data_IF_193131566153
#
_entry.id   IF_193131566153
#
_cell.length_a   1.000
_cell.length_b   1.000
_cell.length_c   1.000
_cell.angle_alpha   90.00
_cell.angle_beta   90.00
_cell.angle_gamma   90.00
#
_symmetry.space_group_name_H-M   'P 1'
#
loop_
_entity.id
_entity.type
_entity.pdbx_description
1 polymer ?
#
# COMPACT_ATOMS: atom_id res chain seq x y z
N UNK A 1 16.31 -9.19 -3.09
CA UNK A 1 15.93 -8.98 -4.21
C UNK A 1 16.99 -9.81 -5.54
N UNK A 2 16.64 -10.34 -6.51
CA UNK A 2 17.52 -10.59 -7.50
C UNK A 2 18.11 -9.44 -8.25
N UNK A 3 19.37 -8.94 -8.18
CA UNK A 3 19.88 -8.06 -8.46
C UNK A 3 20.29 -8.20 -10.19
N UNK A 4 19.43 -7.66 -11.09
CA UNK A 4 19.24 -7.59 -12.44
C UNK A 4 20.70 -6.62 -12.54
N UNK A 5 21.02 -6.90 -14.14
CA UNK A 5 21.90 -5.95 -14.58
C UNK A 5 21.35 -4.69 -14.55
N UNK A 6 20.34 -4.40 -14.96
CA UNK A 6 19.66 -3.03 -14.96
C UNK A 6 19.92 -2.36 -13.21
N UNK A 7 19.31 -3.20 -12.50
CA UNK A 7 19.20 -2.57 -11.48
C UNK A 7 20.12 -2.55 -10.41
N UNK A 8 21.82 -2.99 -10.93
CA UNK A 8 22.94 -2.28 -10.98
C UNK A 8 23.45 -1.21 -11.31
N UNK A 9 22.94 -1.02 -12.48
CA UNK A 9 23.80 0.20 -13.23
C UNK A 9 22.83 1.06 -13.26
N UNK A 10 21.36 1.29 -13.23
CA UNK A 10 20.75 2.36 -12.95
C UNK A 10 20.36 2.68 -11.66
N UNK A 11 20.35 1.36 -10.43
CA UNK A 11 19.66 1.69 -9.15
C UNK A 11 18.25 0.88 -8.96
N UNK A 12 17.58 0.86 -7.71
CA UNK A 12 16.31 0.75 -8.08
C UNK A 12 15.42 1.23 -8.53
N UNK A 13 14.15 0.93 -9.86
CA UNK A 13 13.66 1.77 -9.63
C UNK A 13 12.45 2.21 -8.22
N UNK A 14 12.57 3.56 -7.52
CA UNK A 14 11.52 4.33 -6.91
C UNK A 14 10.00 3.45 -7.25
N UNK A 15 9.23 2.79 -5.65
CA UNK A 15 8.04 2.53 -6.02
C UNK A 15 6.81 3.41 -5.17
N UNK A 16 6.46 3.62 -6.13
CA UNK A 16 5.24 5.01 -6.08
C UNK A 16 4.03 4.71 -7.13
N UNK A 17 4.14 3.74 -7.71
CA UNK A 17 2.98 3.61 -8.14
C UNK A 17 1.94 3.03 -7.49
N UNK A 18 0.88 3.14 -7.27
CA UNK A 18 -0.14 2.95 -6.17
C UNK A 18 -1.40 1.90 -6.54
N UNK A 19 -1.10 1.31 -7.98
CA UNK A 19 -1.63 1.34 -8.62
C UNK A 19 -1.72 -0.42 -9.59
N UNK A 20 -2.39 -1.37 -9.24
CA UNK A 20 -1.42 -2.66 -10.12
C UNK A 20 -1.81 -2.52 -11.50
N UNK A 21 -0.78 -2.09 -12.53
CA UNK A 21 -1.32 -2.00 -13.89
C UNK A 21 -1.70 -3.53 -14.49
N UNK A 22 -1.99 -3.59 -15.75
CA UNK A 22 -2.53 -4.62 -16.30
C UNK A 22 -1.51 -5.27 -16.60
N UNK A 23 0.21 -4.33 -16.99
CA UNK A 23 1.24 -5.64 -16.90
C UNK A 23 1.94 -6.47 -15.94
N UNK A 24 1.60 -5.76 -14.72
CA UNK A 24 1.75 -6.21 -13.09
C UNK A 24 0.61 -7.49 -12.87
N UNK A 25 -0.22 -6.83 -12.60
CA UNK A 25 -1.57 -8.41 -13.08
C UNK A 25 -1.15 -9.37 -14.42
N UNK A 26 -0.71 -9.52 -15.20
CA UNK A 26 -0.58 -10.53 -15.92
C UNK A 26 0.65 -11.14 -15.55
N UNK A 27 1.56 -10.53 -14.77
CA UNK A 27 2.92 -11.02 -14.21
C UNK A 27 2.40 -12.03 -13.33
N UNK A 28 1.48 -11.43 -12.43
CA UNK A 28 0.91 -12.10 -11.34
C UNK A 28 0.31 -13.30 -11.72
N UNK A 29 -1.03 -13.60 -12.36
CA UNK A 29 -1.36 -14.33 -13.12
C UNK A 29 -0.70 -15.69 -13.55
N UNK A 30 0.18 -14.98 -14.37
CA UNK A 30 1.57 -15.92 -14.75
C UNK A 30 2.07 -16.81 -13.58
N UNK A 31 2.44 -16.33 -12.66
CA UNK A 31 2.98 -16.71 -11.34
C UNK A 31 1.82 -17.81 -10.71
N UNK A 32 0.83 -17.42 -10.36
CA UNK A 32 -0.15 -18.25 -9.82
C UNK A 32 -0.42 -19.49 -11.15
N UNK A 33 -0.59 -19.20 -12.78
CA UNK A 33 -1.15 -20.48 -13.19
C UNK A 33 0.23 -21.12 -13.17
N UNK A 34 1.62 -20.91 -12.85
CA UNK A 34 2.84 -21.78 -12.59
C UNK A 34 2.58 -22.96 -11.62
N UNK A 35 1.90 -22.28 -10.55
CA UNK A 35 1.37 -22.90 -8.99
C UNK A 35 0.69 -23.92 -9.57
N UNK A 36 -0.05 -23.17 -10.00
CA UNK A 36 -1.56 -24.45 -10.36
C UNK A 36 -0.99 -25.54 -10.86
N UNK A 37 -0.35 -25.01 -12.23
CA UNK A 37 0.31 -26.32 -13.12
C UNK A 37 1.68 -27.16 -12.11
N UNK A 38 2.16 -26.85 -11.07
CA UNK A 38 3.33 -27.66 -10.24
C UNK A 38 3.00 -28.17 -8.66
N UNK A 39 1.61 -28.00 -9.06
CA UNK A 39 0.46 -29.02 -8.05
C UNK A 39 0.95 -28.04 -6.47
N UNK A 40 0.91 -26.24 -6.46
CA UNK A 40 2.01 -26.17 -5.21
C UNK A 40 0.26 -26.05 -4.11
N UNK A 41 -0.89 -25.69 -4.79
CA UNK A 41 -2.12 -25.97 -3.68
C UNK A 41 -2.28 -27.08 -3.82
N UNK A 42 -1.50 -28.65 -3.79
CA UNK A 42 -2.28 -29.54 -3.51
C UNK A 42 -2.25 -29.85 -1.44
N UNK A 43 -1.53 -28.81 -0.87
CA UNK A 43 -1.72 -28.72 0.46
C UNK A 43 -2.71 -28.80 0.70
N UNK A 44 -3.38 -27.49 0.74
CA UNK A 44 -5.10 -26.97 0.84
C UNK A 44 -6.08 -27.48 0.29
N UNK A 45 -6.17 -27.74 -0.93
CA UNK A 45 -6.90 -27.95 -2.30
C UNK A 45 -6.42 -29.33 -2.74
N UNK A 46 -6.56 -30.47 -2.34
CA UNK A 46 -5.58 -32.00 -2.85
C UNK A 46 -6.78 -32.78 -3.82
N UNK A 47 -5.98 -32.61 -5.00
CA UNK A 47 -6.26 -33.61 -5.88
C UNK A 47 -5.48 -34.33 -5.82
N UNK A 48 -6.45 -35.96 -5.42
CA UNK A 48 -5.89 -37.03 -4.66
C UNK A 48 -6.21 -38.04 -6.21
N UNK A 49 -5.00 -39.37 -5.76
CA UNK A 49 -4.63 -40.24 -6.87
C UNK A 49 -6.15 -40.68 -7.00
N UNK A 50 -6.98 -41.39 -8.62
CA UNK A 50 -8.02 -41.63 -8.59
C UNK A 50 -8.20 -43.44 -7.58
N UNK A 51 -6.86 -44.37 -7.66
CA UNK A 51 -6.88 -45.38 -6.85
C UNK A 51 -6.38 -45.13 -5.51
N UNK A 52 -5.99 -44.14 -5.08
CA UNK A 52 -5.51 -43.93 -3.38
C UNK A 52 -6.02 -42.39 -2.84
N UNK A 53 -5.03 -42.78 -1.50
CA UNK A 53 -5.24 -41.40 -1.15
C UNK A 53 -4.39 -40.41 -0.99
N UNK A 54 -3.46 -40.46 -1.97
CA UNK A 54 -2.12 -39.98 -1.84
C UNK A 54 -2.42 -38.85 -2.74
N UNK A 55 -2.28 -37.48 -2.02
CA UNK A 55 -2.01 -36.25 -3.13
C UNK A 55 -1.32 -36.33 -4.68
N UNK A 56 -2.01 -35.79 -5.79
CA UNK A 56 -1.14 -36.08 -6.92
C UNK A 56 -0.99 -34.61 -7.45
N UNK A 57 -1.87 -33.72 -7.27
CA UNK A 57 -1.84 -32.35 -7.71
C UNK A 57 -2.96 -31.33 -6.99
N UNK A 58 -3.55 -30.03 -7.46
CA UNK A 58 -4.02 -29.44 -6.86
C UNK A 58 -5.65 -29.68 -7.66
N UNK A 59 -6.44 -29.50 -6.32
CA UNK A 59 -7.85 -29.58 -7.08
C UNK A 59 -8.24 -27.75 -7.66
N UNK A 60 -8.31 -27.51 -8.90
CA UNK A 60 -8.60 -26.87 -9.53
C UNK A 60 -9.78 -25.80 -9.59
N UNK A 61 -11.22 -26.94 -9.60
CA UNK A 61 -12.64 -26.85 -8.83
C UNK A 61 -12.45 -25.98 -7.62
N UNK A 62 -12.20 -27.02 -6.54
CA UNK A 62 -12.13 -26.59 -4.62
C UNK A 62 -11.23 -24.96 -5.15
N UNK A 63 -10.37 -24.91 -5.63
CA UNK A 63 -9.44 -23.60 -5.43
C UNK A 63 -10.11 -22.47 -6.13
N UNK A 64 -11.19 -22.90 -7.03
CA UNK A 64 -11.87 -21.96 -8.02
C UNK A 64 -12.88 -21.23 -7.39
N UNK A 65 -13.66 -22.64 -6.66
CA UNK A 65 -14.94 -22.42 -5.54
C UNK A 65 -14.40 -21.02 -4.64
N UNK A 66 -13.22 -21.74 -4.14
CA UNK A 66 -12.96 -20.56 -2.71
C UNK A 66 -12.10 -19.52 -3.07
N UNK A 67 -11.23 -19.13 -4.29
CA UNK A 67 -10.99 -17.50 -4.70
C UNK A 67 -12.46 -17.41 -5.04
N UNK A 68 -13.64 -17.35 -5.78
CA UNK A 68 -14.38 -16.58 -5.89
C UNK A 68 -15.53 -16.09 -4.80
N UNK A 69 -15.68 -17.08 -3.41
CA UNK A 69 -16.24 -17.04 -2.73
C UNK A 69 -15.67 -15.69 -1.41
N UNK A 70 -14.39 -16.03 -1.42
CA UNK A 70 -13.62 -15.09 -1.00
C UNK A 70 -12.93 -13.64 -1.37
N UNK A 71 -13.41 -13.64 -2.23
CA UNK A 71 -13.21 -12.56 -3.76
C UNK A 71 -14.44 -12.08 -4.93
N UNK A 72 -15.33 -11.94 -3.86
CA UNK A 72 -16.26 -11.59 -4.73
C UNK A 72 -16.27 -10.61 -5.70
N UNK A 73 -16.15 -10.31 -7.08
CA UNK A 73 -15.50 -9.80 -8.32
C UNK A 73 -14.41 -10.16 -8.95
N UNK A 74 -13.49 -11.13 -8.71
CA UNK A 74 -12.41 -11.34 -9.18
C UNK A 74 -12.81 -12.72 -9.78
N UNK A 75 -12.63 -12.60 -11.47
CA UNK A 75 -12.85 -14.22 -12.64
C UNK A 75 -12.22 -14.92 -11.70
N UNK A 76 -12.67 -16.11 -12.65
CA UNK A 76 -11.93 -17.43 -12.34
C UNK A 76 -12.45 -18.41 -13.79
N UNK A 77 -11.10 -18.79 -14.69
CA UNK A 77 -9.45 -18.36 -14.85
C UNK A 77 -9.37 -17.19 -14.89
N UNK A 78 -8.49 -16.83 -14.12
CA UNK A 78 -7.87 -15.19 -13.95
C UNK A 78 -7.82 -14.60 -15.56
N UNK A 79 -8.98 -13.67 -15.38
CA UNK A 79 -8.55 -12.76 -17.14
C UNK A 79 -7.59 -11.33 -16.75
N UNK A 80 -6.61 -11.25 -17.73
CA UNK A 80 -5.56 -10.49 -18.23
C UNK A 80 -6.28 -9.14 -19.28
N UNK A 81 -6.94 -9.66 -20.16
CA UNK A 81 -7.61 -8.98 -20.90
C UNK A 81 -8.80 -8.83 -20.91
N UNK A 82 -9.70 -7.65 -21.48
CA UNK A 82 -11.21 -7.79 -21.73
C UNK A 82 -11.61 -7.44 -22.97
N UNK A 83 -12.88 -7.61 -23.50
CA UNK A 83 -13.23 -6.77 -25.08
C UNK A 83 -14.26 -5.58 -24.32
N UNK A 84 -13.75 -4.15 -24.78
CA UNK A 84 -14.48 -3.10 -24.55
C UNK A 84 -15.95 -2.82 -25.20
N UNK A 85 -15.82 -3.45 -26.75
CA UNK A 85 -17.34 -3.76 -27.49
C UNK A 85 -17.49 -4.84 -27.99
N UNK A 86 -18.60 -5.24 -27.71
CA UNK A 86 -18.91 -6.63 -28.62
C UNK A 86 -19.47 -6.18 -30.15
N UNK A 87 -18.51 -6.66 -30.47
CA UNK A 87 -18.75 -6.73 -32.29
C UNK A 87 -18.16 -6.88 -32.83
N UNK A 88 -18.06 -7.03 -34.41
CA UNK A 88 -17.42 -8.08 -35.18
C UNK A 88 -15.67 -7.77 -35.44
N UNK A 89 -15.28 -6.34 -34.94
CA UNK A 89 -14.11 -6.06 -34.84
C UNK A 89 -13.99 -5.89 -32.87
N UNK A 90 -14.30 -7.04 -32.22
CA UNK A 90 -13.85 -6.70 -30.68
C UNK A 90 -12.63 -6.79 -30.82
N UNK A 91 -11.81 -5.36 -29.87
CA UNK A 91 -10.24 -6.00 -29.79
C UNK A 91 -9.89 -6.40 -27.99
N UNK A 92 -9.09 -7.25 -27.82
CA UNK A 92 -9.22 -7.45 -26.55
C UNK A 92 -7.77 -6.53 -25.93
N UNK A 93 -7.92 -5.46 -24.60
CA UNK A 93 -7.38 -4.90 -24.22
C UNK A 93 -6.65 -5.44 -23.30
N UNK A 94 -5.38 -5.35 -22.62
CA UNK A 94 -4.80 -5.62 -21.04
C UNK A 94 -5.61 -5.00 -20.45
N UNK A 95 -6.09 -5.82 -18.95
CA UNK A 95 -6.88 -5.35 -17.74
C UNK A 95 -6.19 -6.01 -16.47
N UNK A 96 -6.28 -5.18 -15.62
CA UNK A 96 -6.29 -5.44 -14.37
C UNK A 96 -7.73 -5.21 -13.29
N UNK A 97 -8.03 -6.15 -12.60
CA UNK A 97 -9.27 -6.03 -11.52
C UNK A 97 -8.74 -4.76 -10.84
N UNK A 98 -9.55 -4.23 -9.56
CA UNK A 98 -9.66 -2.99 -8.86
C UNK A 98 -8.01 -3.50 -7.99
N UNK A 99 -7.08 -2.80 -7.67
CA UNK A 99 -5.49 -2.74 -6.86
C UNK A 99 -5.94 -3.57 -5.54
N UNK A 100 -7.29 -3.09 -4.40
CA UNK A 100 -7.65 -3.90 -3.50
C UNK A 100 -7.92 -5.11 -3.36
N UNK A 101 -8.25 -6.07 -4.73
CA UNK A 101 -8.49 -7.19 -4.89
C UNK A 101 -7.92 -7.99 -5.39
N UNK A 102 -6.84 -7.30 -6.03
CA UNK A 102 -5.67 -8.10 -6.35
C UNK A 102 -5.12 -8.32 -5.20
N UNK A 103 -4.67 -7.41 -4.02
CA UNK A 103 -4.07 -7.38 -2.95
C UNK A 103 -4.67 -8.52 -2.16
N UNK A 104 -5.61 -8.23 -2.13
CA UNK A 104 -6.55 -9.58 -1.09
C UNK A 104 -6.14 -11.54 -1.79
N UNK A 105 -5.96 -10.96 -3.20
CA UNK A 105 -5.89 -12.45 -4.17
C UNK A 105 -4.49 -12.55 -4.15
N UNK A 106 -3.41 -11.86 -3.93
CA UNK A 106 -2.29 -12.56 -3.60
C UNK A 106 -1.79 -12.95 -2.21
N UNK A 107 -2.20 -12.05 -0.96
CA UNK A 107 -2.22 -12.78 0.38
C UNK A 107 -3.11 -14.10 0.56
N UNK A 108 -3.95 -14.29 -0.18
CA UNK A 108 -4.84 -15.37 -0.15
C UNK A 108 -3.87 -16.60 -1.04
N UNK A 109 -3.38 -16.58 -2.07
CA UNK A 109 -2.22 -17.27 -2.41
C UNK A 109 -1.30 -17.75 -1.65
N UNK A 110 -0.51 -16.50 -1.05
CA UNK A 110 0.37 -17.16 0.49
C UNK A 110 -0.13 -17.77 1.44
N UNK A 111 -1.74 -17.45 1.61
CA UNK A 111 -1.96 -18.50 2.81
C UNK A 111 -2.38 -20.02 2.11
N UNK A 112 -2.52 -20.30 0.79
CA UNK A 112 -2.56 -21.70 0.19
C UNK A 112 -1.54 -22.03 -0.18
N UNK A 113 -0.48 -21.39 -0.33
CA UNK A 113 0.73 -21.95 -1.56
C UNK A 113 1.79 -22.82 -0.76
N UNK A 114 2.27 -23.78 -1.29
CA UNK A 114 3.24 -24.87 -0.39
C UNK A 114 4.32 -25.29 -1.92
N UNK A 115 5.31 -25.50 -1.27
CA UNK A 115 6.35 -26.10 -2.82
C UNK A 115 5.95 -27.59 -2.54
N UNK A 116 5.35 -28.37 -3.00
CA UNK A 116 5.50 -29.59 -4.03
C UNK A 116 6.66 -30.07 -4.03
N UNK A 117 6.46 -31.34 -3.31
CA UNK A 117 8.47 -32.27 -3.07
C UNK A 117 7.60 -33.94 -3.97
N UNK A 118 8.12 -33.96 -4.65
CA UNK A 118 7.67 -35.11 -5.49
C UNK A 118 8.01 -36.56 -4.98
N UNK A 119 7.31 -37.16 -4.40
CA UNK A 119 7.45 -38.51 -3.95
C UNK A 119 7.43 -39.43 -4.71
N UNK A 120 6.57 -40.62 -4.22
CA UNK A 120 6.44 -41.76 -4.80
C UNK A 120 6.18 -41.45 -6.48
N UNK A 121 6.76 -41.76 -7.11
CA UNK A 121 6.16 -42.24 -8.97
C UNK A 121 5.58 -43.28 -9.06
N UNK A 122 3.93 -42.91 -9.63
CA UNK A 122 2.79 -43.99 -9.70
C UNK A 122 2.59 -44.27 -10.98
N UNK A 123 3.24 -45.27 -11.60
CA UNK A 123 3.44 -45.33 -13.19
C UNK A 123 2.43 -45.71 -14.11
N UNK A 124 1.35 -46.25 -13.18
CA UNK A 124 -0.17 -46.18 -13.78
C UNK A 124 -0.92 -44.83 -14.33
N UNK A 125 -1.01 -44.37 -13.49
CA UNK A 125 -1.76 -42.62 -13.91
C UNK A 125 -0.65 -41.68 -14.36
N UNK A 126 0.81 -41.87 -14.63
CA UNK A 126 1.82 -41.53 -14.55
C UNK A 126 2.00 -40.45 -13.79
N UNK A 127 2.28 -40.07 -12.94
CA UNK A 127 2.28 -38.87 -11.62
C UNK A 127 3.14 -39.08 -10.52
N UNK A 128 3.18 -37.91 -9.44
CA UNK A 128 3.98 -38.07 -7.88
C UNK A 128 3.18 -38.25 -7.36
N UNK A 129 3.02 -38.72 -6.32
CA UNK A 129 2.26 -38.31 -4.94
C UNK A 129 3.36 -37.49 -4.47
N UNK A 130 2.61 -35.99 -3.75
CA UNK A 130 3.28 -35.52 -3.55
C UNK A 130 2.60 -34.91 -2.35
N UNK A 131 4.48 -34.79 -1.56
CA UNK A 131 4.21 -34.06 0.01
C UNK A 131 4.58 -32.09 -0.29
N UNK A 132 4.75 -31.84 0.54
CA UNK A 132 4.84 -30.31 0.58
C UNK A 132 5.28 -29.49 1.99
N UNK A 133 6.26 -28.21 1.24
CA UNK A 133 6.41 -27.41 2.26
C UNK A 133 6.26 -26.02 2.42
N UNK A 134 5.55 -25.95 3.01
CA UNK A 134 4.56 -24.64 3.20
C UNK A 134 5.41 -23.46 2.92
N UNK A 135 6.31 -23.22 4.24
CA UNK A 135 7.27 -22.59 4.36
C UNK A 135 7.89 -21.62 3.29
N UNK A 136 8.55 -23.03 2.69
CA UNK A 136 9.67 -22.71 1.60
C UNK A 136 8.63 -22.64 0.38
N UNK A 137 7.27 -22.61 -0.09
CA UNK A 137 6.17 -22.22 -0.89
C UNK A 137 6.35 -20.57 -0.69
N UNK A 138 5.84 -20.76 0.52
CA UNK A 138 5.23 -19.08 0.90
C UNK A 138 6.78 -17.99 0.82
N UNK A 139 7.86 -18.68 1.23
CA UNK A 139 8.89 -17.52 0.83
C UNK A 139 9.49 -17.28 -0.27
N UNK A 140 9.13 -18.44 -1.60
CA UNK A 140 9.64 -18.14 -2.81
C UNK A 140 8.85 -17.37 -3.36
N UNK A 141 7.42 -17.71 -3.27
CA UNK A 141 6.23 -16.75 -3.62
C UNK A 141 6.23 -15.14 -3.33
N UNK A 142 6.52 -15.06 -2.23
CA UNK A 142 6.81 -13.88 -1.26
C UNK A 142 7.91 -12.72 -2.02
N UNK A 143 8.88 -13.63 -2.39
CA UNK A 143 10.11 -13.16 -3.32
C UNK A 143 9.85 -12.47 -4.99
N UNK A 144 9.16 -13.99 -5.39
CA UNK A 144 8.69 -13.35 -6.80
C UNK A 144 7.42 -12.22 -7.11
N UNK A 145 6.49 -12.06 -5.65
CA UNK A 145 5.42 -11.11 -5.64
C UNK A 145 6.49 -9.67 -5.17
N UNK A 146 7.19 -9.62 -4.67
CA UNK A 146 8.32 -8.26 -4.32
C UNK A 146 9.06 -8.10 -5.09
N UNK A 147 9.90 -9.02 -5.86
CA UNK A 147 10.35 -8.78 -7.09
C UNK A 147 9.94 -8.43 -8.53
N UNK A 148 8.39 -8.68 -8.53
CA UNK A 148 7.32 -7.98 -9.62
C UNK A 148 7.51 -6.85 -9.46
N UNK A 149 6.84 -6.38 -7.91
CA UNK A 149 6.24 -4.90 -7.43
C UNK A 149 7.32 -3.87 -7.77
N UNK A 150 8.69 -4.29 -7.26
CA UNK A 150 9.90 -3.75 -7.13
C UNK A 150 10.18 -3.05 -8.41
N UNK A 151 10.23 -4.10 -9.45
CA UNK A 151 10.58 -4.05 -10.89
C UNK A 151 9.60 -3.09 -11.59
N UNK A 152 8.42 -3.08 -11.23
CA UNK A 152 7.43 -2.24 -12.01
C UNK A 152 6.68 -0.96 -10.71
N UNK A 153 7.63 -0.55 -9.90
CA UNK A 153 7.35 0.67 -9.06
C UNK A 153 6.52 0.76 -8.62
N UNK A 154 5.78 -0.65 -8.17
CA UNK A 154 4.71 -1.09 -7.23
C UNK A 154 4.78 -0.94 -5.88
N UNK A 155 3.94 0.46 -4.92
CA UNK A 155 3.79 0.89 -3.61
C UNK A 155 3.34 0.19 -2.49
N UNK A 156 3.84 -1.28 -3.06
CA UNK A 156 3.14 -2.48 -1.97
C UNK A 156 4.21 -3.50 -1.78
N UNK A 157 4.50 -3.95 -0.62
CA UNK A 157 5.47 -5.34 -0.09
C UNK A 157 4.53 -6.46 0.56
N UNK A 158 5.11 -7.20 -0.03
CA UNK A 158 4.64 -8.46 0.87
C UNK A 158 5.57 -8.58 1.98
N UNK A 159 5.58 -9.06 3.46
CA UNK A 159 6.16 -8.95 4.88
C UNK A 159 6.36 -10.86 4.82
N UNK A 160 7.40 -11.19 5.80
CA UNK A 160 7.39 -12.52 6.13
C UNK A 160 5.84 -13.39 6.34
N UNK A 161 4.85 -12.15 6.77
CA UNK A 161 3.82 -13.04 7.64
C UNK A 161 2.95 -13.23 6.07
N UNK A 162 3.20 -12.76 5.29
CA UNK A 162 2.45 -13.07 4.17
C UNK A 162 1.46 -11.82 3.76
N UNK A 163 1.33 -10.78 5.43
CA UNK A 163 0.47 -9.16 4.76
C UNK A 163 1.15 -8.45 3.40
N UNK A 164 0.41 -7.74 2.57
CA UNK A 164 0.85 -6.45 2.21
C UNK A 164 0.89 -5.22 2.95
N UNK A 165 1.50 -4.62 2.88
CA UNK A 165 2.20 -3.28 3.31
C UNK A 165 2.09 -2.26 2.08
N UNK A 166 1.87 -0.83 2.77
CA UNK A 166 2.48 -0.24 1.69
C UNK A 166 3.71 0.32 1.80
N UNK A 167 4.52 0.66 0.85
CA UNK A 167 5.94 1.26 0.88
C UNK A 167 5.50 2.84 0.70
N UNK A 168 5.87 3.07 1.68
CA UNK A 168 5.64 4.78 1.78
C UNK A 168 6.93 5.06 0.67
N UNK A 169 6.73 6.76 0.33
CA UNK A 169 7.95 7.18 -0.52
C UNK A 169 9.15 8.03 0.64
N UNK A 170 10.39 7.39 -0.05
CA UNK A 170 11.17 7.30 0.60
C UNK A 170 11.70 7.85 1.70
N UNK A 171 11.58 9.76 1.31
CA UNK A 171 11.61 10.89 1.81
C UNK A 171 10.70 10.85 3.09
N UNK A 172 9.29 10.50 2.78
CA UNK A 172 8.35 10.63 4.04
C UNK A 172 8.41 10.02 5.08
N UNK A 173 8.73 8.70 4.25
CA UNK A 173 8.51 7.50 5.19
C UNK A 173 9.68 7.34 6.28
N UNK A 174 10.57 7.60 5.99
CA UNK A 174 11.69 7.95 7.21
C UNK A 174 11.57 8.85 8.33
N UNK A 175 11.42 9.65 7.49
CA UNK A 175 10.85 11.28 8.45
C UNK A 175 9.13 10.99 9.38
N UNK A 176 8.39 10.04 8.93
CA UNK A 176 7.72 10.07 9.59
C UNK A 176 7.70 8.83 10.46
N UNK A 177 8.19 7.63 10.54
CA UNK A 177 8.98 6.69 11.36
C UNK A 177 9.97 6.86 12.25
N UNK A 178 10.71 8.04 12.23
CA UNK A 178 11.68 8.67 13.00
C UNK A 178 11.30 9.95 13.93
N UNK A 179 9.91 10.34 14.01
CA UNK A 179 9.56 11.54 14.54
C UNK A 179 9.02 11.01 15.66
N UNK A 180 9.45 11.42 16.68
CA UNK A 180 8.43 11.36 18.51
C UNK A 180 7.84 12.80 18.21
N UNK A 181 6.44 12.48 18.58
CA UNK A 181 5.30 13.60 18.80
C UNK A 181 5.94 13.92 20.09
N UNK A 182 6.57 14.94 20.81
CA UNK A 182 6.46 15.39 22.44
C UNK A 182 5.95 16.54 22.07
N UNK A 183 5.30 17.42 21.92
CA UNK A 183 4.86 18.72 21.95
C UNK A 183 4.55 19.66 23.06
N UNK A 184 4.46 18.80 24.37
CA UNK A 184 4.22 18.63 25.61
C UNK A 184 2.24 19.07 25.58
N UNK A 185 2.03 18.28 24.20
CA UNK A 185 0.02 18.40 24.77
C UNK A 185 -0.21 16.87 23.99
N UNK A 186 -0.47 16.26 24.70
CA UNK A 186 -1.01 15.08 24.73
C UNK A 186 -1.65 14.82 23.75
N UNK A 187 -3.01 15.52 23.80
CA UNK A 187 -4.09 14.99 22.66
C UNK A 187 -3.43 15.57 21.09
N UNK A 188 -2.55 16.75 20.98
CA UNK A 188 -1.88 16.73 19.91
C UNK A 188 -0.85 15.60 19.66
N UNK A 189 -0.46 15.27 20.28
CA UNK A 189 0.55 13.90 19.94
C UNK A 189 -0.10 12.36 19.39
N UNK A 190 -1.19 12.39 20.38
CA UNK A 190 -1.99 11.05 20.19
C UNK A 190 -3.01 11.57 18.28
N UNK A 191 -3.30 12.89 17.90
CA UNK A 191 -3.93 12.98 17.27
C UNK A 191 -2.59 12.82 15.92
N UNK A 192 -0.96 13.17 16.14
CA UNK A 192 0.16 12.66 15.00
C UNK A 192 0.01 11.58 15.12
N UNK A 193 0.22 10.99 15.93
CA UNK A 193 0.31 9.35 15.84
C UNK A 193 -1.16 8.40 15.18
N UNK A 194 -2.00 9.02 15.41
CA UNK A 194 -3.06 8.62 14.73
C UNK A 194 -2.79 9.22 13.08
N UNK A 195 -2.50 10.24 12.83
CA UNK A 195 -2.21 10.51 11.28
C UNK A 195 -1.41 9.80 11.02
N UNK A 196 -0.05 9.41 11.43
CA UNK A 196 1.34 8.67 10.69
C UNK A 196 0.61 7.14 10.30
N UNK A 197 -0.42 6.93 11.21
CA UNK A 197 -0.99 5.55 11.33
C UNK A 197 -1.53 5.56 10.24
N UNK A 198 -3.26 6.15 10.06
CA UNK A 198 -3.84 6.30 8.93
C UNK A 198 -3.08 6.69 7.41
N UNK A 199 -2.24 7.25 7.12
CA UNK A 199 -1.03 7.67 6.25
C UNK A 199 -0.68 6.77 5.55
N UNK A 200 -0.02 5.84 6.74
CA UNK A 200 0.52 4.17 5.83
C UNK A 200 -0.49 3.33 5.98
N UNK A 201 -1.50 3.27 5.58
CA UNK A 201 -2.84 2.43 4.99
C UNK A 201 -2.44 1.94 3.21
N UNK A 202 -2.55 1.02 2.79
CA UNK A 202 -3.47 1.05 1.62
C UNK A 202 -4.45 1.56 0.99
N UNK A 203 -5.39 1.49 2.15
CA UNK A 203 -6.77 2.60 1.15
C UNK A 203 -6.44 3.65 0.68
N UNK A 204 -6.70 4.41 0.00
CA UNK A 204 -6.77 5.80 -0.24
C UNK A 204 -7.58 6.37 0.39
N UNK A 205 -8.73 6.16 0.93
CA UNK A 205 -9.50 6.83 2.10
C UNK A 205 -9.25 6.96 3.28
N UNK A 206 -9.07 5.96 3.89
CA UNK A 206 -7.85 5.95 5.44
C UNK A 206 -7.03 7.37 5.04
N UNK A 207 -6.14 6.75 3.98
CA UNK A 207 -5.11 8.09 4.08
C UNK A 207 -5.50 9.24 3.93
N UNK A 208 -6.92 9.94 3.36
CA UNK A 208 -7.83 11.32 3.02
C UNK A 208 -7.75 11.56 4.10
N UNK A 209 -8.39 10.56 5.03
CA UNK A 209 -8.86 10.89 6.99
C UNK A 209 -7.36 10.95 7.35
N UNK A 210 -6.47 10.59 7.17
CA UNK A 210 -5.10 11.01 7.72
C UNK A 210 -4.97 12.47 7.22
N UNK A 211 -5.24 12.99 6.24
CA UNK A 211 -4.91 14.25 5.44
C UNK A 211 -5.45 15.26 6.42
N UNK A 212 -6.91 14.58 6.98
CA UNK A 212 -8.43 15.22 7.69
C UNK A 212 -7.58 15.61 8.57
N UNK A 213 -6.89 14.11 9.33
CA UNK A 213 -6.80 14.61 10.94
C UNK A 213 -5.51 14.96 11.34
N UNK A 214 -4.55 15.22 10.17
CA UNK A 214 -3.54 16.67 10.32
C UNK A 214 -3.61 17.79 10.48
N UNK A 215 -4.61 18.31 9.53
CA UNK A 215 -5.27 19.65 9.52
C UNK A 215 -6.17 20.26 10.90
N UNK A 216 -6.65 18.85 11.48
CA UNK A 216 -7.28 19.31 12.81
C UNK A 216 -5.97 19.42 13.81
N UNK A 217 -5.04 18.43 13.85
CA UNK A 217 -3.73 18.80 14.58
C UNK A 217 -3.28 19.67 14.18
N UNK A 218 -2.99 20.74 13.14
CA UNK A 218 -2.36 21.73 12.79
C UNK A 218 -3.07 23.11 13.23
N UNK A 219 -4.84 22.98 13.80
CA UNK A 219 -5.33 23.80 14.45
C UNK A 219 -5.06 23.82 15.62
N UNK A 220 -5.26 22.46 16.26
CA UNK A 220 -4.75 22.62 17.63
C UNK A 220 -3.17 23.10 17.90
N UNK A 221 -2.32 22.88 17.23
CA UNK A 221 -0.62 23.27 17.49
C UNK A 221 -1.18 24.50 17.24
N UNK A 222 -1.87 25.59 16.33
CA UNK A 222 -2.16 26.94 16.50
C UNK A 222 -2.44 27.57 17.40
N UNK A 223 -3.11 26.76 18.38
CA UNK A 223 -2.94 27.34 20.28
C UNK A 223 -2.68 26.86 20.82
N UNK A 224 -1.03 26.26 20.72
CA UNK A 224 -0.31 25.51 21.86
C UNK A 224 0.49 26.64 23.03
N UNK A 225 0.69 27.86 22.02
CA UNK A 225 1.71 28.74 22.89
C UNK A 225 0.87 29.90 23.60
N UNK A 226 -0.75 30.31 22.56
CA UNK A 226 -1.60 31.29 23.73
C UNK A 226 -2.84 30.23 23.37
N UNK A 227 -3.43 29.75 24.49
CA UNK A 227 -4.83 29.11 23.50
C UNK A 227 -6.19 30.17 23.58
N UNK A 228 -5.64 30.97 24.16
CA UNK A 228 -6.83 32.91 24.17
C UNK A 228 -6.90 33.59 23.34
N UNK A 229 -5.49 32.90 22.18
CA UNK A 229 -5.51 34.18 21.40
C UNK A 229 -4.67 33.05 20.21
N UNK A 230 -5.17 32.45 18.93
CA UNK A 230 -4.78 31.80 17.71
C UNK A 230 -3.81 32.34 17.02
N UNK A 231 -4.01 33.71 16.99
CA UNK A 231 -3.14 34.76 15.89
C UNK A 231 -1.79 35.19 16.35
N UNK A 232 -2.07 35.48 17.65
CA UNK A 232 -0.82 35.52 18.61
C UNK A 232 0.39 34.55 19.25
N UNK A 233 -0.55 33.15 19.01
CA UNK A 233 0.44 31.78 19.40
C UNK A 233 1.00 31.57 18.05
N UNK A 234 -0.17 31.42 17.16
CA UNK A 234 1.20 31.33 15.37
C UNK A 234 2.26 32.34 15.30
N UNK A 235 2.07 33.23 15.87
CA UNK A 235 3.28 34.63 15.84
C UNK A 235 4.39 33.50 17.07
N UNK A 236 4.03 33.83 18.09
CA UNK A 236 5.07 33.21 19.13
C UNK A 236 5.76 31.57 18.67
N UNK A 237 4.89 30.88 18.01
CA UNK A 237 5.33 29.66 17.10
C UNK A 237 6.81 30.14 16.56
N UNK A 238 6.12 30.87 14.90
CA UNK A 238 6.73 31.26 14.05
C UNK A 238 8.10 31.70 14.52
N UNK A 239 8.08 32.64 16.14
CA UNK A 239 9.04 33.72 15.95
C UNK A 239 10.13 32.89 17.04
N UNK A 240 10.09 31.58 16.97
CA UNK A 240 10.43 30.77 18.17
C UNK A 240 11.41 29.64 16.95
N UNK A 241 11.19 29.42 15.69
CA UNK A 241 11.28 28.91 15.07
C UNK A 241 12.56 29.89 13.54
N UNK A 242 12.35 30.38 13.36
CA UNK A 242 13.41 31.31 12.89
C UNK A 242 13.18 32.93 13.09
N UNK A 243 14.77 33.00 12.97
CA UNK A 243 15.65 34.24 13.79
C UNK A 243 15.74 35.35 12.51
N UNK A 244 15.85 34.84 11.29
CA UNK A 244 16.18 35.75 10.10
C UNK A 244 14.08 36.15 9.64
N UNK A 245 14.52 37.85 9.68
CA UNK A 245 13.14 37.96 9.32
C UNK A 245 12.54 37.76 7.71
N UNK A 246 13.53 37.26 7.02
CA UNK A 246 13.12 37.29 5.18
C UNK A 246 12.57 36.04 5.21
N UNK A 247 13.01 34.84 5.80
CA UNK A 247 12.32 33.58 6.38
C UNK A 247 11.52 33.20 6.88
N UNK A 248 11.71 34.31 8.49
CA UNK A 248 10.00 34.31 9.00
C UNK A 248 9.08 34.72 8.49
N UNK A 249 9.13 35.76 7.48
CA UNK A 249 7.97 36.12 6.95
C UNK A 249 7.58 34.93 5.88
N UNK A 250 8.30 34.50 5.07
CA UNK A 250 8.23 33.57 4.38
C UNK A 250 7.09 32.08 4.67
N UNK A 251 7.76 31.61 6.02
CA UNK A 251 6.95 30.82 7.22
C UNK A 251 5.95 31.17 7.57
N UNK A 252 5.56 32.14 7.47
CA UNK A 252 4.27 33.04 7.74
C UNK A 252 3.59 32.84 6.94
N UNK A 253 3.66 33.30 5.64
CA UNK A 253 3.07 32.98 4.40
C UNK A 253 2.19 32.01 3.95
N UNK A 254 3.44 30.60 3.71
CA UNK A 254 2.79 29.65 3.91
C UNK A 254 2.07 28.80 5.22
N UNK A 255 2.11 29.27 6.51
CA UNK A 255 1.22 28.94 7.61
C UNK A 255 0.30 29.47 7.34
N UNK A 256 -0.32 30.66 6.64
CA UNK A 256 -1.59 31.09 6.26
C UNK A 256 -1.96 30.36 5.08
N UNK A 257 -1.19 30.39 3.98
CA UNK A 257 -1.47 29.18 2.96
C UNK A 257 -2.06 28.06 2.92
N UNK A 258 -1.72 27.18 4.07
CA UNK A 258 -1.89 25.88 4.48
C UNK A 258 -3.19 26.03 5.15
N UNK A 259 -3.37 26.97 6.20
CA UNK A 259 -4.57 27.18 6.41
C UNK A 259 -5.84 27.77 5.86
N UNK A 260 -5.59 28.47 4.46
CA UNK A 260 -6.63 28.34 3.17
C UNK A 260 -6.72 27.31 2.43
N UNK A 261 -6.11 26.74 2.42
CA UNK A 261 -6.31 25.06 1.52
C UNK A 261 -6.97 24.31 2.37
N UNK A 262 -6.72 23.81 3.89
CA UNK A 262 -7.59 23.29 4.45
C UNK A 262 -8.87 23.59 4.78
N UNK A 263 -9.43 24.91 4.54
CA UNK A 263 -10.76 25.88 4.72
C UNK A 263 -11.63 25.77 3.27
N UNK A 264 -10.58 25.33 2.29
CA UNK A 264 -11.68 25.50 0.79
C UNK A 264 -12.05 24.08 -0.13
N UNK A 265 -10.65 23.30 0.38
CA UNK A 265 -10.66 21.81 -0.27
C UNK A 265 -10.93 20.55 0.14
N UNK A 266 -11.84 20.97 0.98
CA UNK A 266 -13.20 19.91 1.57
C UNK A 266 -12.08 18.77 2.52
N UNK A 267 -10.90 19.44 3.74
CA UNK A 267 -10.07 19.28 4.40
C UNK A 267 -10.78 19.12 5.51
N UNK A 268 -11.37 20.60 5.85
CA UNK A 268 -11.55 20.59 7.29
C UNK A 268 -13.31 21.43 6.60
N UNK A 269 -13.77 21.47 7.40
CA UNK A 269 -15.12 21.62 7.62
C UNK A 269 -16.01 21.83 6.21
N UNK A 270 -17.14 20.77 5.67
CA UNK A 270 -18.00 19.79 5.24
C UNK A 270 -18.82 21.55 4.80
N UNK A 271 -18.33 22.71 3.86
CA UNK A 271 -19.20 23.47 3.35
C UNK A 271 -19.80 22.67 1.62
N UNK A 272 -20.50 22.87 1.20
CA UNK A 272 -21.48 22.50 -0.25
C UNK A 272 -20.70 23.28 -1.28
N UNK A 273 -19.92 24.25 -0.44
CA UNK A 273 -19.34 25.08 -2.26
C UNK A 273 -18.13 24.55 -2.62
N UNK A 274 -16.98 23.27 -1.71
CA UNK A 274 -15.74 23.59 -1.40
C UNK A 274 -15.56 22.09 -2.21
N UNK A 275 -14.12 21.67 -2.91
CA UNK A 275 -13.60 20.92 -3.69
C UNK A 275 -13.09 19.76 -3.41
N UNK A 276 -13.37 18.60 -3.04
CA UNK A 276 -12.94 18.16 -2.74
C UNK A 276 -11.82 17.45 -3.12
N UNK A 277 -10.86 16.75 -2.22
CA UNK A 277 -9.03 16.24 -2.81
C UNK A 277 -9.31 14.75 -3.14
N UNK A 278 -9.57 14.35 -4.20
CA UNK A 278 -9.55 13.21 -4.71
C UNK A 278 -8.45 12.33 -5.08
N UNK A 279 -7.68 12.78 -5.77
CA UNK A 279 -6.63 12.50 -6.42
C UNK A 279 -5.24 12.11 -5.14
N UNK A 280 -4.73 10.83 -5.21
CA UNK A 280 -3.70 10.37 -4.21
C UNK A 280 -2.67 10.84 -4.01
N UNK A 281 -1.95 11.55 -5.46
CA UNK A 281 -0.68 12.04 -5.03
C UNK A 281 -1.36 13.32 -4.86
N UNK A 282 -1.86 13.82 -4.85
CA UNK A 282 -2.61 15.45 -4.20
C UNK A 282 -2.33 15.43 -2.58
N UNK A 283 -3.47 14.30 -1.86
CA UNK A 283 -3.19 13.58 -0.58
C UNK A 283 -1.82 13.43 -0.22
N UNK A 284 -1.20 12.92 -0.89
CA UNK A 284 0.15 12.65 -0.30
C UNK A 284 1.26 13.72 -0.28
N UNK A 285 0.82 14.73 -1.41
CA UNK A 285 1.69 15.96 -1.61
C UNK A 285 1.43 16.92 -0.28
N UNK A 286 0.50 17.34 -0.19
CA UNK A 286 -0.77 18.23 0.89
C UNK A 286 -0.22 17.35 2.38
N UNK A 287 -0.21 16.86 2.52
CA UNK A 287 0.11 15.85 3.99
C UNK A 287 1.69 16.24 4.36
N UNK A 288 2.39 15.60 3.15
CA UNK A 288 3.90 15.82 3.19
C UNK A 288 3.91 17.68 3.86
N UNK A 289 3.36 18.42 2.83
CA UNK A 289 3.83 19.61 2.98
C UNK A 289 3.07 20.18 4.37
N UNK A 290 2.39 19.89 4.77
CA UNK A 290 1.67 20.16 6.45
C UNK A 290 2.32 19.64 7.69
N UNK A 291 2.45 18.48 7.21
CA UNK A 291 3.73 17.66 7.92
C UNK A 291 4.64 18.40 8.61
N UNK A 292 6.02 18.70 7.40
CA UNK A 292 7.14 18.82 7.34
C UNK A 292 7.01 20.86 8.41
N UNK A 293 5.80 21.54 7.81
CA UNK A 293 5.89 22.85 8.80
C UNK A 293 5.04 22.09 10.28
N UNK A 294 4.58 21.12 10.40
CA UNK A 294 4.43 21.10 11.84
C UNK A 294 5.64 20.18 12.53
N UNK A 295 6.74 19.34 11.87
CA UNK A 295 7.54 19.21 12.23
C UNK A 295 8.96 19.99 12.31
N UNK A 296 8.82 20.98 11.88
CA UNK A 296 9.62 22.15 12.13
C UNK A 296 9.23 22.53 13.34
N UNK A 297 7.94 23.38 13.18
CA UNK A 297 7.34 24.14 14.16
C UNK A 297 7.79 23.20 16.09
N UNK A 298 7.44 22.50 15.89
CA UNK A 298 7.63 20.95 16.90
C UNK A 298 9.39 21.19 17.53
N UNK A 299 10.23 21.01 16.39
CA UNK A 299 11.63 20.82 16.57
C UNK A 299 11.90 21.55 17.73
N UNK A 300 11.87 23.06 17.17
CA UNK A 300 12.38 24.41 17.50
C UNK A 300 11.84 24.12 18.84
N UNK A 301 10.56 24.15 18.95
CA UNK A 301 10.48 23.93 20.62
C UNK A 301 10.70 23.36 21.49
N UNK A 302 11.16 22.28 21.25
CA UNK A 302 12.03 21.59 22.23
C UNK A 302 13.45 21.63 22.64
N UNK A 303 13.96 22.80 21.92
CA UNK A 303 15.44 23.34 22.52
C UNK A 303 15.40 24.56 22.85
N UNK A 304 14.43 24.60 23.76
CA UNK A 304 14.22 25.75 24.95
C UNK A 304 13.89 25.65 26.61
#
# INVERSE_FOLDING_TARGET
MSDYFSDRENGARARTDQVISPVVWAGLVGTVQALVNSGAFGQRFPERCPDGQAVCGSDTGALAASVVAEMPGLSWPLETTRVEEEGFFSQRQPFAPDTMLVLDFVEFVYAAVAQPIPGKHHDYFNHHHLMFDQAAGQEEFRKTVNRIFARNGVAFEMLSTGRIVRVLPPVLGDDLRRTAFCSGDRTLDNMLEECRTKFSDRNPLVRREALERLWDAWERLKSLADPGDKKRSIKIILDAVAAEPSLRSRLEAEAMELTTIGNSHLIRHSEINQVAVIDVDHVDYLFHRLFAMIQLMLRKKGNV
#
